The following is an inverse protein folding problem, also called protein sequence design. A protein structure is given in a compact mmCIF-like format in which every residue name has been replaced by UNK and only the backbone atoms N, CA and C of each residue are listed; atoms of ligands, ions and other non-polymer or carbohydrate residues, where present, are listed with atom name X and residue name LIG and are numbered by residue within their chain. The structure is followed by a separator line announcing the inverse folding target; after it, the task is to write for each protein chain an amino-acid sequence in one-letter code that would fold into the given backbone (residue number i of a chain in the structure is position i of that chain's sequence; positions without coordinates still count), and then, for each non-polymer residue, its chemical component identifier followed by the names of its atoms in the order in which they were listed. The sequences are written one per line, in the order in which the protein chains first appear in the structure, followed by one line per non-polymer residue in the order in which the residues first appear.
data_IF_148328646506
#
_entry.id   IF_148328646506
#
_cell.length_a   1.000
_cell.length_b   1.000
_cell.length_c   1.000
_cell.angle_alpha   90.00
_cell.angle_beta   90.00
_cell.angle_gamma   90.00
#
_symmetry.space_group_name_H-M   'P 1'
#
loop_
_entity.id
_entity.type
_entity.pdbx_description
1 polymer ?
#
# COMPACT_ATOMS: atom_id res chain seq x y z
N UNK A 1 -0.39 -22.94 -5.80
CA UNK A 1 0.37 -21.26 -6.14
C UNK A 1 -0.14 -20.06 -6.11
N UNK A 2 0.36 -19.34 -5.10
CA UNK A 2 -0.33 -17.65 -5.26
C UNK A 2 0.07 -17.57 -6.30
N UNK A 3 -1.09 -16.48 -6.90
CA UNK A 3 -0.72 -15.35 -8.19
C UNK A 3 -1.21 -14.29 -7.41
N UNK A 4 0.10 -13.24 -7.80
CA UNK A 4 0.48 -12.29 -7.27
C UNK A 4 -1.07 -11.46 -8.31
N UNK A 5 -1.60 -10.07 -8.13
CA UNK A 5 -2.66 -10.05 -8.97
C UNK A 5 -1.96 -8.69 -9.99
N UNK A 6 -2.57 -8.81 -10.92
CA UNK A 6 -2.17 -7.75 -12.16
C UNK A 6 -2.12 -6.53 -11.98
N UNK A 7 -1.41 -5.70 -12.42
CA UNK A 7 -2.08 -4.22 -12.71
C UNK A 7 -3.47 -3.67 -13.27
N UNK A 8 -3.78 -4.68 -14.28
CA UNK A 8 -4.79 -4.39 -14.97
C UNK A 8 -6.18 -4.86 -14.09
N UNK A 9 -6.02 -5.29 -12.65
CA UNK A 9 -6.76 -5.32 -11.69
C UNK A 9 -7.30 -4.06 -10.56
N UNK A 10 -6.38 -3.20 -10.97
CA UNK A 10 -5.93 -1.97 -10.03
C UNK A 10 -6.62 -0.62 -10.62
N UNK A 11 -6.82 0.43 -10.17
CA UNK A 11 -6.91 1.83 -10.35
C UNK A 11 -5.77 2.15 -10.68
N UNK A 12 -5.57 3.14 -11.70
CA UNK A 12 -4.30 3.32 -11.82
C UNK A 12 -3.59 4.37 -10.62
N UNK A 13 -2.28 4.53 -10.55
CA UNK A 13 -1.83 5.43 -9.70
C UNK A 13 -2.01 6.53 -10.19
N UNK A 14 -2.27 7.70 -9.10
CA UNK A 14 -2.53 8.92 -9.43
C UNK A 14 -0.80 9.66 -9.56
N UNK A 15 -0.98 10.90 -9.97
CA UNK A 15 0.14 11.59 -10.16
C UNK A 15 1.04 12.14 -8.93
N UNK A 16 -0.07 12.06 -7.61
CA UNK A 16 0.60 11.95 -6.37
C UNK A 16 -0.42 10.98 -5.61
N UNK A 17 0.50 10.10 -4.61
CA UNK A 17 0.16 9.08 -4.02
C UNK A 17 0.19 9.37 -2.91
N UNK A 18 0.65 10.38 -2.46
CA UNK A 18 1.00 10.33 -0.81
C UNK A 18 0.18 10.38 0.28
N UNK A 19 -0.22 10.25 0.81
CA UNK A 19 -1.34 9.68 1.85
C UNK A 19 -2.45 8.95 1.24
N UNK A 20 -2.58 8.20 0.33
CA UNK A 20 -3.30 7.04 -0.24
C UNK A 20 -2.86 5.57 0.15
N UNK A 21 -3.84 5.03 -0.40
CA UNK A 21 -3.61 3.84 -0.19
C UNK A 21 -3.26 3.35 -1.49
N UNK A 22 -2.35 2.61 -1.62
CA UNK A 22 -1.34 1.84 -3.12
C UNK A 22 -1.57 0.28 -2.54
N UNK A 23 -1.22 -0.55 -3.92
CA UNK A 23 -1.32 -2.05 -3.86
C UNK A 23 -0.11 -2.26 -4.15
N UNK A 24 1.04 -3.16 -3.47
CA UNK A 24 2.16 -3.41 -4.02
C UNK A 24 2.14 -4.95 -3.67
N UNK A 25 3.08 -5.66 -4.79
CA UNK A 25 3.46 -6.92 -4.62
C UNK A 25 3.99 -7.18 -2.93
N UNK A 26 3.40 -8.47 -2.47
CA UNK A 26 3.47 -9.01 -1.24
C UNK A 26 5.23 -8.88 -0.84
N UNK A 27 5.05 -8.08 0.76
CA UNK A 27 6.24 -8.64 0.95
C UNK A 27 6.15 -9.31 2.12
N UNK A 28 7.40 -10.07 2.28
CA UNK A 28 7.52 -11.51 2.69
C UNK A 28 7.93 -11.32 4.23
N UNK A 29 7.87 -9.89 4.86
CA UNK A 29 8.45 -10.29 6.32
C UNK A 29 7.16 -10.34 7.31
N UNK A 30 6.62 -10.10 6.86
CA UNK A 30 5.23 -10.64 7.99
C UNK A 30 4.33 -12.22 7.60
N UNK A 31 4.76 -13.13 8.49
CA UNK A 31 4.31 -14.15 7.88
C UNK A 31 2.41 -14.42 7.11
N UNK A 32 1.77 -13.60 8.25
CA UNK A 32 0.62 -13.42 7.53
C UNK A 32 -0.16 -12.69 6.06
N UNK A 33 1.37 -12.35 5.69
CA UNK A 33 1.40 -11.75 4.20
C UNK A 33 1.77 -12.58 2.61
N UNK A 34 2.43 -13.79 3.45
CA UNK A 34 3.08 -14.71 3.05
C UNK A 34 2.10 -15.39 1.68
N UNK A 35 1.06 -15.43 1.77
CA UNK A 35 -0.31 -16.29 0.65
C UNK A 35 -1.00 -14.92 0.43
N UNK A 36 -0.82 -13.73 0.54
CA UNK A 36 -1.60 -12.99 -0.18
C UNK A 36 -1.28 -12.81 -1.36
N UNK A 37 -2.38 -12.31 -2.17
CA UNK A 37 -2.08 -11.90 -4.13
C UNK A 37 -1.53 -10.41 -3.81
N UNK A 38 -1.66 -9.48 -3.10
CA UNK A 38 -1.42 -8.14 -2.88
C UNK A 38 -1.19 -7.55 -1.31
N UNK A 39 -0.86 -6.79 -1.51
CA UNK A 39 -1.00 -5.91 -0.13
C UNK A 39 -1.26 -4.59 -0.37
N UNK A 40 -1.70 -4.08 0.72
CA UNK A 40 -2.50 -2.70 0.96
C UNK A 40 -1.16 -2.19 1.79
N UNK A 41 -0.89 -0.58 1.23
CA UNK A 41 -0.09 -0.13 2.19
C UNK A 41 -0.18 1.26 1.79
N UNK A 42 -0.14 2.64 2.55
CA UNK A 42 -0.45 3.96 2.57
C UNK A 42 1.11 4.45 2.20
N UNK A 43 1.28 5.14 1.55
CA UNK A 43 2.26 5.94 0.57
C UNK A 43 2.62 7.12 1.52
N UNK A 44 3.50 7.51 2.23
CA UNK A 44 3.59 8.66 3.50
C UNK A 44 4.53 9.63 3.34
N UNK A 45 5.44 9.20 1.95
CA UNK A 45 6.22 10.15 1.23
C UNK A 45 7.72 9.71 0.24
N UNK A 46 8.54 10.31 0.00
CA UNK A 46 9.48 10.07 -0.64
C UNK A 46 9.32 10.47 -1.79
N UNK A 47 10.51 10.16 -3.05
CA UNK A 47 10.28 10.89 -4.22
C UNK A 47 9.43 10.07 -5.41
N UNK A 48 8.94 8.49 -4.96
CA UNK A 48 7.99 8.01 -5.18
C UNK A 48 6.59 8.42 -5.30
N UNK A 49 6.32 9.26 -4.22
CA UNK A 49 5.20 9.82 -4.05
C UNK A 49 4.58 10.91 -5.35
N UNK A 50 5.21 11.41 -6.07
CA UNK A 50 4.61 12.86 -6.59
C UNK A 50 5.70 11.90 -7.96
N UNK A 51 4.84 11.73 -9.24
CA UNK A 51 5.34 11.56 -10.67
C UNK A 51 6.07 12.56 -11.26
N UNK A 52 5.97 14.07 -10.04
CA UNK A 52 7.00 15.04 -10.97
C UNK A 52 7.87 14.92 -10.81
N UNK A 53 8.25 14.30 -9.47
CA UNK A 53 9.88 13.87 -9.21
C UNK A 53 10.31 12.64 -9.48
N UNK A 54 11.94 12.77 -10.00
CA UNK A 54 12.06 11.43 -10.27
C UNK A 54 12.67 10.65 -9.03
N UNK A 55 12.43 8.86 -8.65
CA UNK A 55 12.78 8.93 -7.78
C UNK A 55 12.19 6.97 -7.65
N UNK A 56 13.16 6.55 -7.02
CA UNK A 56 12.63 4.89 -7.43
C UNK A 56 12.84 4.38 -5.76
N UNK A 57 11.70 4.84 -4.85
CA UNK A 57 11.91 5.15 -3.67
C UNK A 57 10.54 5.57 -2.97
N UNK A 58 9.50 5.07 -2.27
CA UNK A 58 8.15 5.71 -1.77
C UNK A 58 8.15 5.01 0.03
N UNK A 59 7.87 6.01 0.70
CA UNK A 59 7.96 5.35 1.77
C UNK A 59 6.59 4.81 2.22
N UNK A 60 6.38 3.59 2.81
CA UNK A 60 5.11 3.29 3.06
C UNK A 60 4.88 2.88 4.41
N UNK A 61 3.76 2.72 5.12
CA UNK A 61 3.06 2.48 6.21
C UNK A 61 2.13 0.74 5.85
N UNK A 62 2.27 0.36 6.26
CA UNK A 62 1.44 -1.15 6.42
C UNK A 62 -0.01 -1.21 6.73
N UNK A 63 -1.14 -1.91 6.06
CA UNK A 63 -1.98 -1.73 6.77
C UNK A 63 -2.51 -2.75 7.53
N UNK A 64 -2.13 -3.07 8.72
CA UNK A 64 -2.12 -4.24 9.54
C UNK A 64 -2.47 -3.93 10.56
N UNK A 65 -2.40 -4.73 12.11
CA UNK A 65 -2.51 -4.29 13.49
C UNK A 65 -1.34 -3.73 13.78
N UNK A 66 0.16 -4.10 13.20
CA UNK A 66 1.07 -3.48 13.90
C UNK A 66 1.86 -3.13 12.96
N UNK A 67 1.45 -1.90 12.16
CA UNK A 67 1.97 -1.48 10.87
C UNK A 67 3.63 -0.68 11.73
N UNK A 68 4.22 -1.56 9.95
CA UNK A 68 5.45 -0.98 10.17
C UNK A 68 5.81 0.06 8.92
N UNK A 69 6.48 0.70 9.23
CA UNK A 69 7.31 1.81 7.82
C UNK A 69 8.75 1.29 7.53
N UNK A 70 8.41 1.28 6.09
CA UNK A 70 9.65 1.17 5.56
C UNK A 70 9.86 1.90 3.67
N UNK A 71 11.38 1.82 3.94
CA UNK A 71 10.97 1.87 2.11
C UNK A 71 10.57 1.01 1.27
N UNK A 72 10.00 1.52 -0.12
CA UNK A 72 9.87 0.29 -0.88
C UNK A 72 9.89 0.72 -2.17
N UNK A 73 10.55 0.18 -2.78
CA UNK A 73 10.79 0.62 -4.43
C UNK A 73 9.55 0.67 -5.41
N UNK A 74 9.81 2.01 -6.11
CA UNK A 74 8.25 2.38 -6.85
C UNK A 74 8.15 1.07 -7.75
N UNK A 75 8.76 0.44 -8.31
CA UNK A 75 8.30 -0.92 -9.31
C UNK A 75 7.55 -1.67 -8.76
N UNK A 76 7.65 -2.06 -7.15
CA UNK A 76 7.08 -2.79 -6.55
C UNK A 76 5.20 -2.12 -7.11
N UNK A 77 5.13 -0.88 -6.62
CA UNK A 77 3.78 -0.59 -6.82
C UNK A 77 2.88 -0.60 -7.65
N UNK A 78 2.03 -1.45 -7.59
CA UNK A 78 0.89 -2.28 -8.92
C UNK A 78 -0.16 -1.29 -9.16
N UNK A 79 -0.59 -0.67 -8.04
CA UNK A 79 -1.99 0.29 -8.59
C UNK A 79 -2.28 1.07 -7.36
N UNK A 80 -3.69 1.86 -7.26
CA UNK A 80 -4.38 2.06 -6.57
C UNK A 80 -5.69 0.94 -6.34
N UNK A 81 -5.76 0.45 -5.03
CA UNK A 81 -6.99 -0.25 -4.57
C UNK A 81 -8.56 -0.22 -5.42
N UNK A 82 -9.19 -1.08 -5.55
CA UNK A 82 -10.44 -1.07 -5.73
C UNK A 82 -11.19 -0.59 -4.63
N UNK A 83 -12.57 -0.62 -4.68
CA UNK A 83 -13.14 -0.59 -3.58
C UNK A 83 -13.44 -2.07 -2.88
N UNK A 84 -13.52 -2.83 -4.08
CA UNK A 84 -13.61 -4.37 -3.74
C UNK A 84 -12.55 -4.84 -2.99
N UNK A 85 -11.20 -4.21 -3.15
CA UNK A 85 -9.67 -4.99 -2.82
C UNK A 85 -10.33 -4.16 -1.00
N UNK A 86 -10.01 -2.94 -1.36
CA UNK A 86 -10.45 -2.35 0.66
C UNK A 86 -10.90 -3.15 1.22
N UNK A 87 -12.47 -3.32 0.71
CA UNK A 87 -13.42 -4.09 1.59
C UNK A 87 -12.65 -5.70 2.16
N UNK A 88 -12.21 -6.46 0.80
CA UNK A 88 -11.69 -7.50 0.91
C UNK A 88 -10.35 -7.60 2.60
N UNK A 89 -9.82 -6.57 1.92
CA UNK A 89 -8.46 -6.17 2.96
C UNK A 89 -8.86 -6.15 4.31
N UNK A 90 -9.97 -5.36 4.74
CA UNK A 90 -10.62 -4.86 5.76
C UNK A 90 -11.36 -5.79 6.70
N UNK A 91 -11.85 -6.59 5.99
CA UNK A 91 -12.72 -7.80 6.07
C UNK A 91 -11.31 -8.68 6.88
N UNK A 92 -10.29 -8.89 6.34
CA UNK A 92 -9.43 -10.03 6.55
C UNK A 92 -8.63 -9.10 7.56
N UNK A 93 -8.18 -7.90 8.01
CA UNK A 93 -7.39 -7.58 8.66
C UNK A 93 -7.93 -6.35 9.99
N UNK A 94 -9.11 -6.12 9.36
CA UNK A 94 -9.98 -5.55 10.37
C UNK A 94 -9.59 -3.53 9.39
N UNK A 95 -10.70 -3.12 10.40
CA UNK A 95 -10.24 -1.25 10.17
C UNK A 95 -9.17 -0.36 10.05
N UNK A 96 -8.09 -1.13 10.43
CA UNK A 96 -6.91 -0.65 10.94
C UNK A 96 -6.48 0.52 9.98
N UNK A 97 -6.95 0.47 8.68
CA UNK A 97 -6.22 1.80 7.56
C UNK A 97 -6.51 2.78 7.73
N UNK A 98 -8.05 3.43 8.55
CA UNK A 98 -8.59 4.61 8.79
C UNK A 98 -7.71 4.65 10.16
N UNK A 99 -7.70 4.03 10.80
CA UNK A 99 -6.58 4.34 12.39
C UNK A 99 -5.26 4.60 11.63
N UNK A 100 -4.61 3.90 10.51
CA UNK A 100 -3.46 4.32 10.36
C UNK A 100 -3.41 5.38 9.59
N UNK A 101 -4.69 5.64 8.88
CA UNK A 101 -4.84 7.27 7.60
C UNK A 101 -5.11 8.36 8.87
N UNK A 102 -5.83 7.84 9.79
CA UNK A 102 -5.55 8.93 11.42
C UNK A 102 -4.14 9.21 11.91
N UNK A 103 -3.76 8.56 12.39
CA UNK A 103 -2.41 8.64 12.57
C UNK A 103 -1.89 9.42 12.26
N UNK A 104 -1.49 8.95 11.07
CA UNK A 104 -0.51 9.78 9.63
C UNK A 104 -1.24 11.05 10.03
N UNK A 105 -2.33 11.84 10.06
CA UNK A 105 -3.05 13.43 9.94
C UNK A 105 -2.44 13.90 11.00
N UNK A 106 -2.73 12.73 12.17
CA UNK A 106 -2.20 13.32 13.80
C UNK A 106 -0.78 13.76 13.82
N UNK A 107 0.13 13.47 12.74
CA UNK A 107 1.55 13.43 13.25
C UNK A 107 1.82 14.28 12.45
N UNK A 108 1.57 15.16 11.25
CA UNK A 108 1.72 16.65 10.83
C UNK A 108 0.99 17.45 11.70
#
# INVERSE_FOLDING_TARGET
MKTIIDKSECKPLSDNIEGKLVVIKPDFFKPEFREAKYQLVIATGGFGCDASKIGNAVFVVECCENPESYRQERYNLIGEPTEEMIAEWKEKYGEFNEKVLNKLKESD
#
